data_IF_601728362141
#
_entry.id   IF_601728362141
#
_cell.length_a   1.000
_cell.length_b   1.000
_cell.length_c   1.000
_cell.angle_alpha   90.00
_cell.angle_beta   90.00
_cell.angle_gamma   90.00
#
_symmetry.space_group_name_H-M   'P 1'
#
loop_
_entity.id
_entity.type
_entity.pdbx_description
1 polymer ?
#
# COMPACT_ATOMS: atom_id res chain seq x y z
N UNK A 1 -29.41 -7.00 6.01
CA UNK A 1 -28.35 -7.62 6.59
C UNK A 1 -27.11 -6.41 6.08
N UNK A 2 -26.32 -6.80 6.93
CA UNK A 2 -24.59 -6.35 6.75
C UNK A 2 -24.17 -6.76 6.29
N UNK A 3 -23.33 -6.46 5.01
CA UNK A 3 -22.46 -7.29 4.59
C UNK A 3 -21.18 -7.93 5.31
N UNK A 4 -21.25 -9.34 5.20
CA UNK A 4 -19.96 -9.37 6.63
C UNK A 4 -18.70 -9.38 5.66
N UNK A 5 -18.17 -8.61 4.60
CA UNK A 5 -17.15 -7.88 4.53
C UNK A 5 -17.80 -6.62 4.03
N UNK A 6 -17.23 -5.74 4.53
CA UNK A 6 -17.64 -3.91 4.07
C UNK A 6 -16.47 -3.71 2.52
N UNK A 7 -17.90 -3.14 1.80
CA UNK A 7 -17.59 -2.71 1.07
C UNK A 7 -16.45 -2.24 0.61
N UNK A 8 -16.32 -1.04 0.86
CA UNK A 8 -15.37 -0.44 1.11
C UNK A 8 -14.11 -0.94 1.47
N UNK A 9 -13.58 -1.94 2.15
CA UNK A 9 -12.60 -2.79 2.45
C UNK A 9 -12.47 -3.12 0.73
N UNK A 10 -13.13 -3.84 0.24
CA UNK A 10 -12.66 -4.39 -1.20
C UNK A 10 -12.38 -3.24 -2.25
N UNK A 11 -13.02 -2.16 -1.98
CA UNK A 11 -12.99 -1.34 -2.78
C UNK A 11 -11.80 -0.41 -2.75
N UNK A 12 -11.04 -0.28 -1.10
CA UNK A 12 -9.48 0.44 -0.94
C UNK A 12 -8.85 -0.93 -1.17
N UNK A 13 -9.05 -1.86 -0.99
CA UNK A 13 -8.01 -3.20 -1.31
C UNK A 13 -7.91 -3.09 -3.45
N UNK A 14 -8.85 -2.64 -4.08
CA UNK A 14 -8.53 -2.49 -5.50
C UNK A 14 -8.02 -1.42 -5.70
N UNK A 15 -7.72 -0.16 -4.89
CA UNK A 15 -6.92 0.89 -5.17
C UNK A 15 -5.27 0.84 -4.66
N UNK A 16 -5.30 0.17 -3.62
CA UNK A 16 -3.90 -0.21 -3.17
C UNK A 16 -3.03 -0.66 -4.36
N UNK A 17 -2.97 -1.80 -4.97
CA UNK A 17 -1.79 -2.04 -6.14
C UNK A 17 -2.14 -0.69 -7.13
N UNK A 18 -2.31 -0.16 -7.75
CA UNK A 18 -2.02 0.82 -8.71
C UNK A 18 -1.30 2.17 -7.79
N UNK A 19 -1.73 2.14 -6.37
CA UNK A 19 -1.13 3.70 -5.59
C UNK A 19 0.35 2.83 -5.54
N UNK A 20 0.27 1.78 -4.48
CA UNK A 20 2.19 0.73 -4.65
C UNK A 20 2.58 1.18 -5.86
N UNK A 21 1.81 0.54 -7.18
CA UNK A 21 2.93 0.97 -8.55
C UNK A 21 2.79 2.42 -8.60
N UNK A 22 2.07 3.44 -8.30
CA UNK A 22 2.75 5.01 -8.38
C UNK A 22 3.59 5.41 -7.83
N UNK A 23 3.90 4.98 -6.17
CA UNK A 23 4.37 5.48 -5.34
C UNK A 23 5.92 4.43 -5.63
N UNK A 24 5.92 3.39 -6.48
CA UNK A 24 7.55 3.25 -7.11
C UNK A 24 7.69 3.34 -7.63
N UNK A 25 7.52 4.31 -9.17
CA UNK A 25 7.53 5.08 -9.89
C UNK A 25 7.99 6.37 -9.62
N UNK A 26 7.29 6.54 -8.36
CA UNK A 26 8.03 8.23 -8.09
C UNK A 26 9.47 7.86 -7.26
N UNK A 27 9.28 6.84 -6.79
CA UNK A 27 9.92 6.65 -5.53
C UNK A 27 11.93 6.07 -6.58
N UNK A 28 11.40 5.24 -7.90
CA UNK A 28 12.39 5.07 -9.36
C UNK A 28 12.85 6.00 -9.85
N UNK A 29 11.99 7.23 -10.16
CA UNK A 29 12.04 8.70 -10.83
C UNK A 29 12.94 9.54 -9.93
N UNK A 30 12.54 9.13 -8.59
CA UNK A 30 13.23 10.34 -7.66
C UNK A 30 14.50 9.14 -7.30
N UNK A 31 14.79 8.24 -7.33
CA UNK A 31 16.71 7.63 -7.11
C UNK A 31 17.16 7.97 -7.99
N UNK A 32 16.39 7.87 -10.09
CA UNK A 32 17.45 8.35 -11.07
C UNK A 32 17.76 9.95 -11.18
N UNK A 33 16.71 11.14 -10.28
CA UNK A 33 17.18 12.17 -10.18
C UNK A 33 18.36 12.05 -9.15
N UNK A 34 18.25 11.65 -8.17
CA UNK A 34 19.51 11.71 -7.12
C UNK A 34 20.38 11.27 -7.59
N UNK A 35 20.95 10.34 -8.63
CA UNK A 35 21.89 10.08 -8.89
C UNK A 35 22.34 10.93 -10.27
N UNK A 36 21.73 11.55 -11.13
CA UNK A 36 22.13 13.01 -11.58
C UNK A 36 22.56 13.97 -11.51
N UNK A 37 21.89 14.37 -9.81
CA UNK A 37 22.04 15.59 -9.57
C UNK A 37 23.16 15.59 -8.40
N UNK A 38 23.25 14.38 -7.69
CA UNK A 38 24.46 13.71 -7.26
C UNK A 38 25.96 13.80 -8.46
N UNK A 39 25.78 13.11 -9.05
CA UNK A 39 26.68 13.22 -10.13
C UNK A 39 27.11 14.28 -10.55
N UNK A 40 25.82 15.56 -10.75
CA UNK A 40 26.34 16.62 -11.20
C UNK A 40 26.78 17.68 -10.23
N UNK A 41 26.96 17.16 -8.70
CA UNK A 41 27.57 17.95 -7.66
C UNK A 41 29.00 17.77 -7.68
N UNK A 42 29.53 16.30 -8.01
CA UNK A 42 30.57 15.54 -7.71
C UNK A 42 31.37 16.49 -8.87
N UNK A 43 30.67 16.28 -9.97
CA UNK A 43 32.07 16.94 -11.11
C UNK A 43 32.20 18.56 -11.16
N UNK A 44 30.87 19.11 -10.28
CA UNK A 44 31.04 20.78 -10.75
C UNK A 44 31.60 21.25 -9.49
N UNK A 45 32.43 20.58 -8.83
CA UNK A 45 32.90 20.74 -7.06
C UNK A 45 33.74 21.93 -7.22
N UNK A 46 34.57 22.41 -6.66
CA UNK A 46 35.25 23.76 -6.46
C UNK A 46 36.41 22.56 -6.77
N UNK A 47 37.61 22.84 -7.44
CA UNK A 47 38.72 22.58 -7.40
C UNK A 47 40.30 23.71 -7.10
N UNK A 48 40.90 22.79 -6.19
CA UNK A 48 42.03 23.87 -5.25
C UNK A 48 43.26 24.25 -6.15
N UNK A 49 43.17 24.25 -7.60
CA UNK A 49 43.89 24.98 -8.56
C UNK A 49 43.05 25.70 -9.78
N UNK A 50 41.53 25.79 -9.79
CA UNK A 50 40.66 26.51 -10.78
C UNK A 50 40.57 27.69 -10.29
N UNK A 51 40.30 29.09 -11.80
CA UNK A 51 40.46 30.67 -11.37
C UNK A 51 39.21 30.55 -10.28
N UNK A 52 39.11 31.60 -9.73
CA UNK A 52 38.14 32.25 -8.63
C UNK A 52 36.90 32.45 -9.10
N UNK A 53 36.61 32.86 -10.13
CA UNK A 53 35.68 33.28 -10.88
C UNK A 53 34.65 32.15 -11.11
N UNK A 54 35.70 30.56 -11.56
CA UNK A 54 35.13 29.51 -11.67
C UNK A 54 34.71 28.95 -10.91
N UNK A 55 35.26 29.07 -9.69
CA UNK A 55 34.38 28.46 -8.22
C UNK A 55 33.57 29.07 -7.47
N UNK A 56 33.33 30.42 -8.01
CA UNK A 56 32.34 31.09 -7.43
C UNK A 56 30.84 30.73 -8.12
N UNK A 57 31.24 30.26 -9.48
CA UNK A 57 30.42 29.73 -10.35
C UNK A 57 29.91 28.76 -10.31
N UNK A 58 30.65 27.49 -9.85
CA UNK A 58 30.16 26.07 -8.98
C UNK A 58 29.69 26.45 -7.63
N UNK A 59 30.18 27.26 -6.83
CA UNK A 59 29.58 26.99 -5.60
C UNK A 59 28.21 27.65 -5.78
N UNK A 60 27.89 28.64 -6.72
CA UNK A 60 26.32 29.12 -6.82
C UNK A 60 25.46 28.15 -7.45
N UNK A 61 25.64 27.17 -8.41
CA UNK A 61 24.93 25.96 -8.80
C UNK A 61 25.02 25.14 -7.80
N UNK A 62 25.93 24.69 -7.06
CA UNK A 62 25.83 23.61 -5.94
C UNK A 62 24.80 24.02 -5.16
N UNK A 63 24.73 25.21 -4.33
CA UNK A 63 23.52 25.79 -3.79
C UNK A 63 22.30 25.65 -4.41
N UNK A 64 22.40 25.90 -5.52
CA UNK A 64 20.75 25.38 -6.01
C UNK A 64 20.58 24.11 -6.11
N UNK A 65 21.50 23.17 -6.44
CA UNK A 65 21.63 21.83 -6.88
C UNK A 65 20.98 20.85 -5.46
N UNK A 66 22.07 21.60 -4.27
CA UNK A 66 21.80 20.89 -3.22
C UNK A 66 20.43 21.66 -2.09
N UNK A 67 19.62 22.47 -2.97
CA UNK A 67 18.12 22.60 -2.18
C UNK A 67 17.51 21.70 -2.84
N UNK A 68 17.52 21.51 -4.28
CA UNK A 68 16.51 20.55 -5.20
C UNK A 68 16.60 19.05 -4.36
N UNK A 69 18.21 18.71 -4.10
CA UNK A 69 18.31 17.14 -3.80
C UNK A 69 17.76 17.08 -2.34
N UNK A 70 18.11 18.42 -1.12
CA UNK A 70 17.27 18.82 -0.16
C UNK A 70 16.02 18.18 -0.16
N UNK A 71 14.67 18.57 -0.96
CA UNK A 71 13.87 18.50 -1.08
C UNK A 71 13.40 16.43 -1.75
N UNK A 72 14.18 16.30 -3.02
CA UNK A 72 13.84 15.09 -3.92
C UNK A 72 13.89 13.82 -2.53
N UNK A 73 15.15 14.11 -1.87
CA UNK A 73 15.80 12.95 -1.21
C UNK A 73 14.36 12.44 -0.19
N UNK A 74 14.03 13.16 0.58
CA UNK A 74 13.01 12.76 1.29
C UNK A 74 11.61 12.27 0.92
N UNK A 75 11.49 13.04 -0.19
CA UNK A 75 9.95 12.43 -1.27
C UNK A 75 10.23 11.08 -1.60
N UNK A 76 11.20 10.53 -2.03
CA UNK A 76 11.91 9.68 -2.52
C UNK A 76 11.82 8.67 -1.55
N UNK A 77 12.70 8.94 -0.20
CA UNK A 77 12.64 8.12 0.96
C UNK A 77 11.11 7.26 1.49
N UNK A 78 10.44 8.98 1.50
CA UNK A 78 9.00 8.75 2.49
C UNK A 78 8.46 7.59 1.28
N UNK A 79 8.43 7.82 -0.18
CA UNK A 79 7.49 7.16 -1.06
C UNK A 79 8.04 5.89 -1.27
N UNK A 80 9.25 5.81 -0.96
CA UNK A 80 9.43 4.26 -1.21
C UNK A 80 8.94 3.56 0.23
N UNK A 81 9.35 3.85 1.41
CA UNK A 81 9.15 3.55 2.59
C UNK A 81 7.42 3.38 3.06
N UNK A 82 6.54 3.85 2.30
CA UNK A 82 5.46 4.03 1.97
C UNK A 82 4.71 2.47 1.36
N UNK A 83 5.28 2.79 0.57
CA UNK A 83 5.30 1.42 -0.54
C UNK A 83 5.61 -0.20 -0.36
N UNK A 84 6.74 0.22 0.46
CA UNK A 84 6.81 -0.79 1.43
C UNK A 84 5.68 -1.82 2.72
N UNK A 85 6.12 -0.88 3.20
CA UNK A 85 4.84 -1.17 4.41
C UNK A 85 3.43 -1.49 4.00
N UNK A 86 2.84 -0.69 2.96
CA UNK A 86 1.75 -1.21 2.45
C UNK A 86 1.36 -3.07 1.63
N UNK A 87 0.43 -3.35 2.73
CA UNK A 87 -0.13 -5.03 1.77
C UNK A 87 -0.52 -4.64 0.60
N UNK A 88 -0.26 -5.80 -0.22
CA UNK A 88 -1.26 -5.81 -1.66
C UNK A 88 -2.50 -6.18 -1.19
N UNK A 89 -3.52 -6.24 -2.56
CA UNK A 89 -5.08 -6.19 -2.09
C UNK A 89 -4.58 -7.71 -2.07
N UNK A 90 -4.40 -9.05 -2.37
CA UNK A 90 -4.35 -10.38 -2.24
C UNK A 90 -4.32 -10.22 -0.14
N UNK A 91 -3.48 -9.92 0.29
CA UNK A 91 -2.94 -9.71 1.58
C UNK A 91 -3.99 -9.18 2.22
N UNK A 92 -4.28 -8.10 1.99
CA UNK A 92 -5.51 -7.05 2.15
C UNK A 92 -6.68 -8.02 2.56
N UNK A 93 -7.35 -8.94 1.23
CA UNK A 93 -8.40 -9.30 1.61
C UNK A 93 -8.36 -10.83 2.11
N UNK A 94 -7.13 -11.13 2.07
CA UNK A 94 -6.50 -12.44 2.70
C UNK A 94 -6.77 -12.41 4.57
N UNK A 95 -6.59 -10.80 4.84
CA UNK A 95 -6.51 -10.49 6.80
C UNK A 95 -8.41 -10.13 6.36
N UNK A 96 -8.93 -9.31 5.90
CA UNK A 96 -10.21 -9.16 5.98
C UNK A 96 -10.47 -10.57 6.25
N UNK A 97 -10.96 -11.58 5.20
CA UNK A 97 -11.72 -13.10 5.74
C UNK A 97 -10.90 -13.59 6.55
N UNK A 98 -9.89 -13.68 7.00
CA UNK A 98 -9.15 -14.45 8.10
C UNK A 98 -10.05 -14.05 9.79
N UNK A 99 -10.12 -12.79 9.57
CA UNK A 99 -10.96 -12.28 10.28
C UNK A 99 -12.82 -12.53 11.24
N UNK A 100 -13.03 -12.68 9.45
CA UNK A 100 -14.24 -13.41 9.77
C UNK A 100 -14.32 -14.64 10.11
N UNK A 101 -13.22 -15.83 9.63
CA UNK A 101 -12.95 -17.23 9.55
C UNK A 101 -12.37 -17.61 10.84
N UNK A 102 -12.29 -16.39 11.70
CA UNK A 102 -11.71 -17.06 13.01
C UNK A 102 -12.42 -18.06 14.03
N UNK A 103 -12.05 -18.57 14.86
CA UNK A 103 -12.40 -19.84 15.64
C UNK A 103 -13.64 -19.58 16.37
N UNK A 104 -13.74 -18.17 16.56
CA UNK A 104 -15.26 -17.60 17.48
C UNK A 104 -16.33 -17.74 16.00
N UNK A 105 -16.22 -17.22 14.86
CA UNK A 105 -17.30 -16.89 14.44
C UNK A 105 -17.47 -18.60 13.73
N UNK A 106 -16.20 -19.50 13.28
CA UNK A 106 -16.81 -20.58 13.07
C UNK A 106 -17.84 -21.27 13.87
N UNK A 107 -17.47 -21.15 15.05
CA UNK A 107 -18.39 -21.86 16.32
C UNK A 107 -19.90 -21.41 15.95
N UNK A 108 -19.96 -19.49 15.94
CA UNK A 108 -21.39 -19.00 15.55
C UNK A 108 -21.72 -19.23 14.04
N UNK A 109 -20.75 -19.76 12.90
CA UNK A 109 -21.37 -20.34 11.97
C UNK A 109 -21.70 -21.94 12.29
N UNK A 110 -21.45 -22.42 12.56
CA UNK A 110 -21.48 -24.01 13.08
C UNK A 110 -23.19 -23.75 13.80
N UNK A 111 -23.54 -22.97 14.70
CA UNK A 111 -24.69 -23.03 15.04
C UNK A 111 -25.54 -21.79 14.45
N UNK A 112 -24.95 -21.61 13.78
CA UNK A 112 -25.71 -20.97 12.49
C UNK A 112 -26.29 -22.07 11.57
N UNK A 113 -25.41 -22.97 10.89
CA UNK A 113 -25.61 -24.24 10.25
C UNK A 113 -26.60 -25.20 10.53
N UNK A 114 -26.14 -25.37 12.11
CA UNK A 114 -27.30 -26.74 12.37
C UNK A 114 -28.91 -25.89 12.82
N UNK A 115 -29.22 -24.88 13.16
CA UNK A 115 -30.20 -23.84 13.89
C UNK A 115 -30.96 -23.87 12.73
N UNK A 116 -30.60 -23.49 11.58
CA UNK A 116 -31.09 -23.08 10.02
C UNK A 116 -31.57 -24.69 9.62
N UNK A 117 -30.49 -25.95 9.28
CA UNK A 117 -31.27 -27.14 8.85
C UNK A 117 -31.81 -27.71 9.75
N UNK A 118 -31.84 -27.24 11.16
CA UNK A 118 -32.55 -28.43 12.16
C UNK A 118 -34.03 -27.93 11.67
N UNK A 119 -34.06 -26.29 11.51
CA UNK A 119 -35.46 -25.56 11.33
C UNK A 119 -36.07 -26.21 10.36
N UNK A 120 -35.00 -26.37 8.78
CA UNK A 120 -36.05 -26.79 7.53
C UNK A 120 -36.61 -28.40 7.59
N UNK A 121 -35.68 -29.06 8.54
CA UNK A 121 -35.84 -30.34 8.81
C UNK A 121 -37.49 -30.57 9.58
N UNK A 122 -37.39 -29.55 10.09
CA UNK A 122 -38.59 -29.50 11.17
C UNK A 122 -40.06 -28.96 10.53
N UNK A 123 -39.82 -28.22 9.66
CA UNK A 123 -40.51 -27.44 8.84
C UNK A 123 -40.92 -28.45 7.51
N UNK A 124 -40.03 -29.56 7.28
CA UNK A 124 -40.41 -30.73 6.21
C UNK A 124 -41.45 -31.35 6.93
N UNK A 125 -40.39 -32.08 7.96
CA UNK A 125 -41.28 -33.19 8.88
C UNK A 125 -42.75 -32.67 9.63
N UNK A 126 -43.20 -31.17 9.49
CA UNK A 126 -44.44 -30.65 9.71
C UNK A 126 -45.52 -31.29 8.38
N UNK A 127 -44.58 -30.53 7.30
CA UNK A 127 -45.09 -30.77 6.17
C UNK A 127 -45.59 -31.74 5.91
N UNK A 128 -45.24 -32.81 5.90
CA UNK A 128 -45.48 -34.00 5.83
C UNK A 128 -45.90 -34.54 6.80
N UNK A 129 -46.38 -34.30 7.95
CA UNK A 129 -47.15 -34.94 8.94
C UNK A 129 -48.53 -34.12 8.62
N UNK A 130 -48.83 -33.02 8.02
CA UNK A 130 -49.91 -32.16 7.86
C UNK A 130 -50.42 -33.01 6.42
N UNK A 131 -49.84 -33.88 5.66
CA UNK A 131 -50.49 -34.53 4.51
C UNK A 131 -51.01 -35.35 4.55
N UNK A 132 -50.45 -36.55 5.75
CA UNK A 132 -51.18 -37.76 6.11
C UNK A 132 -52.57 -37.41 7.14
#
# INVERSE_FOLDING_TARGET
MEPIISPWLIYLAGIVNPLKFALGLIAFLGFIACFIFGGYYYIESPCDGCGDEYNRNAKAKQKGALKVIKIIVPITVISFLVQAFIPDKDTLIAIAVANIVTVDNIQGANEFVKTNVQDYINMLTDAINKVK
#
